data_IF_471328401476
#
_entry.id   IF_471328401476
#
_cell.length_a   1.000
_cell.length_b   1.000
_cell.length_c   1.000
_cell.angle_alpha   90.00
_cell.angle_beta   90.00
_cell.angle_gamma   90.00
#
_symmetry.space_group_name_H-M   'P 1'
#
loop_
_entity.id
_entity.type
_entity.pdbx_description
1 polymer ?
#
# COMPACT_ATOMS: atom_id res chain seq x y z
N UNK A 1 -6.32 6.14 26.20
CA UNK A 1 -7.84 5.56 25.52
C UNK A 1 -8.48 6.03 24.24
N UNK A 2 -8.19 7.05 23.44
CA UNK A 2 -9.12 8.03 23.24
C UNK A 2 -8.54 7.39 21.22
N UNK A 3 -6.93 7.07 21.65
CA UNK A 3 -6.75 6.70 19.61
C UNK A 3 -7.43 5.60 19.63
N UNK A 4 -7.47 4.48 20.23
CA UNK A 4 -8.34 3.23 19.85
C UNK A 4 -9.28 3.06 19.35
N UNK A 5 -10.40 3.89 19.88
CA UNK A 5 -11.46 4.07 19.75
C UNK A 5 -11.79 5.24 18.25
N UNK A 6 -10.45 6.14 18.48
CA UNK A 6 -10.95 6.62 16.80
C UNK A 6 -10.68 5.94 15.70
N UNK A 7 -10.11 5.15 15.61
CA UNK A 7 -9.13 3.56 14.64
C UNK A 7 -10.73 2.93 14.30
N UNK A 8 -11.21 2.57 15.37
CA UNK A 8 -12.40 1.48 15.16
C UNK A 8 -13.68 2.70 14.16
N UNK A 9 -14.10 3.54 14.51
CA UNK A 9 -14.84 4.61 14.38
C UNK A 9 -14.39 4.91 12.39
N UNK A 10 -13.12 5.08 12.36
CA UNK A 10 -12.93 5.30 10.92
C UNK A 10 -12.92 4.45 10.21
N UNK A 11 -12.68 3.35 10.91
CA UNK A 11 -12.86 1.87 9.81
C UNK A 11 -14.60 1.28 9.41
N UNK A 12 -15.57 1.13 10.82
CA UNK A 12 -16.53 1.56 10.40
C UNK A 12 -17.19 2.19 10.02
N UNK A 13 -16.93 3.53 10.04
CA UNK A 13 -17.25 4.69 8.53
C UNK A 13 -17.16 4.50 7.11
N UNK A 14 -15.55 3.64 6.91
CA UNK A 14 -15.64 3.49 5.60
C UNK A 14 -16.11 2.42 5.24
N UNK A 15 -17.02 1.43 5.97
CA UNK A 15 -17.66 0.39 5.52
C UNK A 15 -19.06 0.71 5.89
N UNK A 16 -19.80 1.75 5.97
CA UNK A 16 -21.32 2.33 5.79
C UNK A 16 -21.47 2.90 4.76
N UNK A 17 -20.63 3.20 3.35
CA UNK A 17 -20.98 3.30 2.10
C UNK A 17 -21.12 1.99 1.48
N UNK A 18 -20.41 0.85 1.60
CA UNK A 18 -20.55 -0.42 1.26
C UNK A 18 -21.54 -1.15 1.81
N UNK A 19 -22.29 -0.92 2.88
CA UNK A 19 -23.23 -1.61 3.56
C UNK A 19 -24.35 -1.20 2.38
N UNK A 20 -24.32 0.07 2.03
CA UNK A 20 -25.83 0.56 1.02
C UNK A 20 -25.56 0.07 -0.21
N UNK A 21 -24.26 -0.60 -1.02
CA UNK A 21 -24.00 -1.23 -2.11
C UNK A 21 -24.48 -2.78 -2.05
N UNK A 22 -24.98 -3.04 -1.04
CA UNK A 22 -24.80 -4.94 -0.67
C UNK A 22 -26.00 -5.64 -1.43
N UNK A 23 -26.79 -5.15 -2.06
CA UNK A 23 -27.42 -6.00 -2.70
C UNK A 23 -27.70 -7.19 -3.00
N UNK A 24 -26.73 -6.97 -3.82
CA UNK A 24 -26.63 -8.06 -4.83
C UNK A 24 -25.39 -9.56 -4.98
N UNK A 25 -24.56 -9.05 -3.91
CA UNK A 25 -23.33 -9.86 -3.50
C UNK A 25 -22.12 -9.76 -4.96
N UNK A 26 -21.76 -8.69 -5.39
CA UNK A 26 -21.31 -8.13 -6.81
C UNK A 26 -19.98 -7.24 -6.12
N UNK A 27 -20.47 -6.51 -4.51
CA UNK A 27 -19.28 -5.72 -3.83
C UNK A 27 -18.46 -6.42 -3.13
N UNK A 28 -17.09 -6.39 -2.38
CA UNK A 28 -16.55 -6.77 -1.74
C UNK A 28 -15.49 -5.70 -1.41
N UNK A 29 -15.28 -5.81 0.26
CA UNK A 29 -13.85 -5.16 0.66
C UNK A 29 -13.22 -6.31 1.90
N UNK A 30 -11.75 -5.62 0.96
CA UNK A 30 -11.00 -6.74 2.47
C UNK A 30 -9.74 -5.56 2.60
N UNK A 31 -9.31 -5.87 3.54
CA UNK A 31 -8.07 -5.32 4.54
C UNK A 31 -7.21 -6.50 4.17
N UNK A 32 -6.05 -5.74 4.57
CA UNK A 32 -4.49 -6.37 3.90
C UNK A 32 -3.74 -5.80 4.99
N UNK A 33 -2.68 -7.01 5.15
CA UNK A 33 -1.55 -6.55 5.47
C UNK A 33 -0.26 -7.44 4.63
N UNK A 34 0.79 -6.85 4.78
CA UNK A 34 2.26 -7.45 3.65
C UNK A 34 3.10 -6.92 4.07
N UNK A 35 4.13 -7.32 3.49
CA UNK A 35 5.72 -6.93 3.44
C UNK A 35 6.22 -6.62 1.99
N UNK A 36 7.29 -5.41 1.80
CA UNK A 36 8.00 -5.01 0.80
C UNK A 36 9.22 -5.70 0.68
N UNK A 37 9.38 -6.26 -0.47
CA UNK A 37 10.64 -7.18 -1.02
C UNK A 37 12.19 -6.06 -0.75
N UNK A 38 11.87 -4.86 -1.39
CA UNK A 38 12.64 -3.79 -1.74
C UNK A 38 13.96 -4.13 -1.01
N UNK A 39 13.95 -4.27 0.35
CA UNK A 39 15.27 -4.57 0.99
C UNK A 39 14.99 -5.52 1.77
N UNK A 40 16.26 -5.55 2.00
CA UNK A 40 16.93 -7.03 2.88
C UNK A 40 17.21 -6.59 4.67
N UNK A 41 16.54 -5.50 4.85
CA UNK A 41 17.17 -5.11 6.29
C UNK A 41 15.75 -5.38 7.06
N UNK A 42 15.68 -6.22 8.35
CA UNK A 42 15.46 -6.59 9.11
C UNK A 42 14.22 -5.91 9.79
N UNK A 43 14.20 -4.35 10.07
CA UNK A 43 13.43 -3.67 10.61
C UNK A 43 12.06 -3.59 10.44
N UNK A 44 11.11 -3.30 11.42
CA UNK A 44 9.86 -3.12 11.36
C UNK A 44 9.08 -2.52 10.37
N UNK A 45 9.67 -1.39 9.93
CA UNK A 45 9.11 -0.34 8.85
C UNK A 45 8.61 -1.03 7.91
N UNK A 46 8.99 -2.36 7.25
CA UNK A 46 8.81 -2.81 5.90
C UNK A 46 7.10 -3.14 5.90
N UNK A 47 6.57 -3.18 6.88
CA UNK A 47 4.95 -3.69 6.89
C UNK A 47 4.26 -2.46 6.31
N UNK A 48 3.97 -3.18 5.65
CA UNK A 48 2.88 -2.71 4.33
C UNK A 48 1.45 -2.91 4.93
N UNK A 49 0.23 -2.02 5.05
CA UNK A 49 -0.98 -2.62 4.94
C UNK A 49 -2.33 -1.53 4.59
N UNK A 50 -2.93 -2.10 4.53
CA UNK A 50 -4.48 -0.93 3.59
C UNK A 50 -5.98 -2.03 3.58
N UNK A 51 -6.54 -1.30 2.73
CA UNK A 51 -8.17 -1.90 2.48
C UNK A 51 -8.19 -1.38 1.12
N UNK A 52 -8.93 -2.87 0.36
CA UNK A 52 -9.23 -3.31 -0.80
C UNK A 52 -10.58 -2.51 -1.08
N UNK A 53 -11.49 -2.03 -2.16
CA UNK A 53 -12.71 -2.55 -2.56
C UNK A 53 -13.03 -2.30 -3.78
N UNK A 54 -13.86 -3.47 -3.96
CA UNK A 54 -13.96 -4.17 -5.48
C UNK A 54 -15.50 -3.83 -5.63
N UNK A 55 -15.50 -4.10 -7.00
CA UNK A 55 -17.34 -4.19 -7.62
C UNK A 55 -17.08 -4.52 -8.49
N UNK A 56 -17.75 -5.73 -9.02
CA UNK A 56 -17.76 -6.89 -10.05
C UNK A 56 -18.50 -5.69 -11.40
N UNK A 57 -18.45 -5.79 -12.62
CA UNK A 57 -18.63 -4.70 -13.47
C UNK A 57 -19.66 -5.91 -14.21
N UNK A 58 -18.58 -7.45 -14.44
CA UNK A 58 -18.96 -8.72 -15.16
C UNK A 58 -18.57 -9.41 -14.04
N UNK A 59 -18.76 -10.72 -14.18
CA UNK A 59 -18.20 -12.04 -13.44
C UNK A 59 -16.61 -12.29 -13.66
N UNK A 60 -15.79 -11.65 -14.48
CA UNK A 60 -14.66 -11.71 -14.71
C UNK A 60 -13.92 -10.02 -14.60
N UNK A 61 -14.98 -9.48 -14.02
CA UNK A 61 -14.03 -7.98 -14.57
C UNK A 61 -14.72 -7.22 -13.25
N UNK A 62 -14.00 -6.86 -12.26
CA UNK A 62 -13.66 -5.77 -11.14
C UNK A 62 -13.23 -4.42 -11.47
N UNK A 63 -13.70 -3.42 -10.68
CA UNK A 63 -13.70 -2.01 -10.71
C UNK A 63 -12.63 -2.34 -9.39
N UNK A 64 -11.69 -1.74 -8.79
CA UNK A 64 -10.72 -1.54 -7.69
C UNK A 64 -10.61 -0.27 -7.49
N UNK A 65 -10.43 -0.40 -5.92
CA UNK A 65 -10.34 1.00 -5.23
C UNK A 65 -9.33 0.41 -4.36
N UNK A 66 -8.38 0.88 -3.98
CA UNK A 66 -6.65 0.10 -3.14
C UNK A 66 -6.71 1.94 -2.13
N UNK A 67 -6.47 1.68 -1.10
CA UNK A 67 -5.71 2.49 -0.36
C UNK A 67 -4.74 1.77 1.08
N UNK A 68 -3.45 2.43 1.50
CA UNK A 68 -2.95 1.63 1.69
C UNK A 68 -1.63 2.63 2.22
N UNK A 69 -0.74 2.37 3.01
CA UNK A 69 0.62 2.77 3.51
C UNK A 69 1.68 1.13 2.91
N UNK A 70 2.70 2.26 2.17
CA UNK A 70 3.71 0.93 2.03
C UNK A 70 5.15 1.15 2.93
N UNK A 71 5.34 0.57 3.65
CA UNK A 71 6.36 0.58 5.07
C UNK A 71 7.67 1.60 4.57
N UNK A 72 8.40 0.87 3.69
CA UNK A 72 9.74 1.55 2.86
C UNK A 72 10.27 1.33 1.35
N UNK A 73 10.46 2.37 1.00
CA UNK A 73 10.31 2.25 -0.44
C UNK A 73 11.77 1.98 -0.73
N UNK A 74 13.19 2.86 0.22
CA UNK A 74 14.12 2.98 -0.13
C UNK A 74 14.63 1.72 -0.99
N UNK A 75 15.70 1.86 -1.91
CA UNK A 75 16.45 0.91 -2.91
C UNK A 75 17.42 0.12 -1.79
N UNK A 76 17.77 -0.89 -2.16
CA UNK A 76 19.13 -1.64 -1.06
C UNK A 76 20.34 -0.99 -1.24
N UNK A 77 20.39 -0.38 -2.03
CA UNK A 77 21.97 0.38 -2.66
C UNK A 77 21.59 1.39 -1.98
N UNK A 78 21.03 1.99 -1.19
CA UNK A 78 20.39 3.94 -0.64
C UNK A 78 21.02 3.23 0.39
N UNK A 79 20.28 1.97 1.55
CA UNK A 79 20.37 1.49 2.40
C UNK A 79 22.01 0.88 2.79
N UNK A 80 22.60 0.71 1.52
CA UNK A 80 24.18 -0.19 1.95
C UNK A 80 25.31 1.02 1.83
N UNK A 81 25.09 2.20 1.04
CA UNK A 81 25.37 3.67 1.83
C UNK A 81 25.46 4.05 2.70
N UNK A 82 24.60 3.89 3.47
CA UNK A 82 23.87 4.93 4.41
C UNK A 82 24.36 3.80 5.57
N UNK A 83 24.09 2.18 5.53
CA UNK A 83 24.61 1.61 6.43
C UNK A 83 26.04 1.50 7.14
N UNK A 84 26.70 2.55 6.59
CA UNK A 84 28.44 3.19 7.42
C UNK A 84 27.72 4.21 7.90
N UNK A 85 27.05 4.60 8.23
CA UNK A 85 25.94 5.85 9.11
C UNK A 85 25.25 5.12 9.87
N UNK A 86 25.60 5.70 11.47
CA UNK A 86 24.64 5.54 12.57
C UNK A 86 23.32 6.25 12.77
N UNK A 87 22.28 5.91 11.29
CA UNK A 87 21.40 6.57 10.83
C UNK A 87 20.27 5.84 10.22
N UNK A 88 19.14 5.87 10.69
CA UNK A 88 18.03 5.32 10.16
C UNK A 88 17.34 6.17 9.11
N UNK A 89 17.31 5.80 8.05
CA UNK A 89 16.76 6.80 7.00
C UNK A 89 15.26 5.54 6.77
N UNK A 90 14.13 5.93 6.59
CA UNK A 90 12.76 5.21 5.99
C UNK A 90 12.19 6.38 5.28
N UNK A 91 11.52 5.87 3.95
CA UNK A 91 10.67 6.10 3.02
C UNK A 91 9.31 6.11 3.00
N UNK A 92 8.09 6.14 3.81
CA UNK A 92 7.13 5.53 3.84
C UNK A 92 6.54 6.79 2.84
N UNK A 93 5.25 5.86 2.53
CA UNK A 93 4.32 5.83 1.37
C UNK A 93 2.88 5.81 1.88
N UNK A 94 1.91 7.11 1.74
CA UNK A 94 0.58 6.65 2.00
C UNK A 94 -0.40 6.96 0.66
N UNK A 95 -0.98 6.01 0.04
CA UNK A 95 -1.81 5.91 -1.31
C UNK A 95 -2.98 5.71 -1.41
N UNK A 96 -3.39 5.83 -2.74
CA UNK A 96 -5.07 5.63 -3.12
C UNK A 96 -4.87 5.07 -4.88
N UNK A 97 -5.66 4.74 -4.76
CA UNK A 97 -5.34 4.21 -5.97
C UNK A 97 -6.36 3.01 -6.95
N UNK A 98 -7.10 3.85 -7.86
CA UNK A 98 -7.98 3.08 -8.58
C UNK A 98 -7.70 2.28 -10.21
N UNK A 99 -8.36 1.24 -10.44
CA UNK A 99 -7.89 0.34 -11.37
C UNK A 99 -8.99 -0.87 -12.16
N UNK A 100 -8.37 -1.98 -12.28
CA UNK A 100 -9.45 -2.91 -12.81
C UNK A 100 -8.47 -4.18 -12.83
N UNK A 101 -9.65 -4.99 -11.97
CA UNK A 101 -8.97 -6.57 -11.87
C UNK A 101 -9.91 -7.69 -12.77
N UNK A 102 -9.10 -8.41 -13.55
CA UNK A 102 -9.50 -9.14 -14.21
C UNK A 102 -9.61 -10.70 -13.23
N UNK A 103 -10.21 -11.60 -13.63
CA UNK A 103 -10.28 -12.77 -12.76
C UNK A 103 -10.59 -13.91 -13.67
N UNK A 104 -9.87 -14.96 -13.35
CA UNK A 104 -10.22 -16.08 -14.38
C UNK A 104 -11.33 -16.89 -13.15
N UNK A 105 -11.93 -17.63 -13.83
CA UNK A 105 -12.91 -18.57 -12.89
C UNK A 105 -13.61 -17.88 -11.84
N UNK A 106 -14.27 -17.04 -12.14
CA UNK A 106 -15.24 -16.65 -11.22
C UNK A 106 -16.08 -17.13 -10.39
N UNK A 107 -16.50 -18.20 -10.73
CA UNK A 107 -17.11 -19.00 -10.39
C UNK A 107 -16.66 -20.21 -9.52
N UNK A 108 -15.57 -20.38 -9.30
CA UNK A 108 -15.09 -21.00 -8.07
C UNK A 108 -14.29 -20.24 -7.21
N UNK A 109 -14.32 -21.50 -6.18
CA UNK A 109 -13.93 -21.02 -4.63
C UNK A 109 -12.34 -20.37 -4.99
N UNK A 110 -11.70 -20.80 -5.82
CA UNK A 110 -10.60 -19.83 -5.70
C UNK A 110 -10.32 -19.40 -7.18
N UNK A 111 -9.93 -18.07 -7.16
CA UNK A 111 -10.18 -17.45 -8.95
C UNK A 111 -8.65 -16.83 -8.91
N UNK A 112 -8.07 -16.99 -9.76
CA UNK A 112 -6.85 -16.04 -10.06
C UNK A 112 -7.09 -15.19 -10.50
N UNK A 113 -6.17 -13.98 -10.46
CA UNK A 113 -6.60 -12.67 -10.97
C UNK A 113 -5.44 -12.02 -11.59
N UNK A 114 -5.78 -11.26 -12.14
CA UNK A 114 -4.37 -10.15 -12.57
C UNK A 114 -5.05 -8.52 -12.24
N UNK A 115 -4.12 -7.64 -12.01
CA UNK A 115 -4.74 -6.29 -11.55
C UNK A 115 -4.22 -5.20 -12.08
N UNK A 116 -4.19 -4.27 -12.81
CA UNK A 116 -3.78 -3.08 -12.72
C UNK A 116 -4.58 -1.41 -12.45
N UNK A 117 -3.30 -0.86 -11.43
CA UNK A 117 -4.24 0.17 -10.72
C UNK A 117 -3.21 1.94 -10.92
N UNK A 118 -3.90 3.03 -10.76
CA UNK A 118 -3.29 4.26 -10.85
C UNK A 118 -3.71 4.93 -9.98
N UNK A 119 -2.82 5.93 -9.70
CA UNK A 119 -3.21 6.97 -8.40
C UNK A 119 -2.23 7.91 -7.62
N UNK A 120 -2.41 8.29 -6.47
CA UNK A 120 -1.29 9.37 -6.24
C UNK A 120 -0.79 9.02 -4.81
N UNK A 121 0.24 8.82 -4.99
CA UNK A 121 0.84 8.55 -3.47
C UNK A 121 2.02 10.19 -2.88
N UNK A 122 1.26 9.53 -1.40
CA UNK A 122 2.18 10.74 -0.50
C UNK A 122 3.11 10.57 -0.08
N UNK A 123 4.59 10.73 -0.30
CA UNK A 123 6.09 10.41 0.03
C UNK A 123 5.97 10.75 1.42
N UNK A 124 6.47 10.44 2.90
CA UNK A 124 6.71 10.52 4.05
C UNK A 124 8.22 10.07 4.36
N UNK A 125 9.44 11.28 3.99
CA UNK A 125 10.37 10.41 4.68
C UNK A 125 10.50 10.76 6.19
N UNK A 126 11.17 9.74 6.88
CA UNK A 126 11.75 9.81 8.06
C UNK A 126 13.10 9.19 8.80
N UNK A 127 14.02 10.32 9.39
CA UNK A 127 15.52 9.96 9.85
C UNK A 127 15.52 9.61 10.90
N UNK A 128 16.02 9.09 11.60
CA UNK A 128 16.28 9.03 12.86
C UNK A 128 17.75 8.37 13.09
N UNK A 129 18.26 8.33 14.62
CA UNK A 129 19.47 8.34 15.11
C UNK A 129 20.42 9.88 15.50
N UNK A 130 19.75 10.91 15.25
CA UNK A 130 20.55 12.26 15.56
C UNK A 130 20.74 12.51 17.16
N UNK A 131 19.45 12.06 17.87
CA UNK A 131 19.42 12.68 19.21
C UNK A 131 17.75 13.59 18.59
N UNK A 132 17.15 13.72 20.44
CA UNK A 132 15.96 14.02 20.04
C UNK A 132 15.52 15.41 19.07
N UNK A 133 16.87 16.49 20.00
CA UNK A 133 16.81 17.73 18.97
C UNK A 133 17.50 18.02 17.53
N UNK A 134 18.12 17.23 17.48
CA UNK A 134 18.65 17.03 15.83
C UNK A 134 17.43 16.28 15.03
N UNK A 135 16.94 15.22 15.52
CA UNK A 135 15.84 14.56 14.91
C UNK A 135 14.43 15.65 14.45
N UNK A 136 14.09 16.27 15.57
CA UNK A 136 13.04 16.93 15.78
C UNK A 136 13.50 18.62 14.61
N UNK A 137 14.91 18.87 14.27
CA UNK A 137 14.99 20.12 13.68
C UNK A 137 15.22 19.31 11.86
N UNK A 138 15.86 17.85 11.56
CA UNK A 138 16.02 17.45 10.88
C UNK A 138 14.41 16.93 9.87
N UNK A 139 13.66 16.25 11.48
CA UNK A 139 12.04 15.91 10.78
C UNK A 139 11.40 17.36 9.94
N UNK A 140 11.46 18.81 10.68
CA UNK A 140 10.97 19.56 10.04
C UNK A 140 11.32 20.09 9.38
N UNK A 141 13.06 19.77 8.78
CA UNK A 141 13.79 20.26 7.73
C UNK A 141 12.83 19.08 5.93
N UNK A 142 12.97 17.70 6.35
CA UNK A 142 12.26 16.76 5.62
C UNK A 142 10.76 16.85 5.77
N UNK A 143 10.38 17.69 6.77
CA UNK A 143 9.06 17.84 6.42
C UNK A 143 8.18 18.87 5.30
N UNK A 144 9.12 19.16 4.97
CA UNK A 144 9.22 20.46 3.33
C UNK A 144 9.11 19.06 1.89
N UNK A 145 9.97 17.93 2.43
CA UNK A 145 10.33 17.48 1.19
C UNK A 145 8.90 16.36 0.99
N UNK A 146 7.88 16.34 1.84
CA UNK A 146 6.51 15.93 1.65
C UNK A 146 5.55 15.95 0.04
N UNK A 147 6.09 15.13 -0.92
CA UNK A 147 5.37 15.45 -2.31
C UNK A 147 4.21 14.52 -2.34
N UNK A 148 3.32 14.79 -3.27
CA UNK A 148 2.03 13.99 -3.85
C UNK A 148 2.98 13.67 -5.15
N UNK A 149 2.70 12.36 -5.62
CA UNK A 149 2.89 11.79 -6.70
C UNK A 149 2.55 10.62 -7.38
N UNK A 150 2.51 10.65 -8.70
CA UNK A 150 1.19 9.64 -9.77
C UNK A 150 2.40 8.12 -8.94
N UNK A 151 1.40 7.53 -8.92
CA UNK A 151 1.82 5.95 -8.66
C UNK A 151 0.97 4.81 -9.57
N UNK A 152 1.62 3.94 -10.06
CA UNK A 152 0.70 2.76 -10.77
C UNK A 152 1.09 1.72 -9.87
N UNK A 153 0.67 0.94 -10.36
CA UNK A 153 0.43 -0.43 -9.73
C UNK A 153 -0.26 -1.75 -10.78
N UNK A 154 0.92 -2.65 -10.84
CA UNK A 154 0.18 -3.88 -11.54
C UNK A 154 0.75 -5.71 -10.27
N UNK A 155 -0.38 -6.13 -10.53
CA UNK A 155 -0.30 -7.32 -9.73
C UNK A 155 -1.03 -8.84 -10.15
N UNK A 156 -0.72 -9.54 -9.68
CA UNK A 156 -1.30 -11.12 -9.35
C UNK A 156 -1.83 -11.68 -8.10
N UNK A 157 -2.74 -12.70 -8.08
CA UNK A 157 -2.86 -13.35 -6.92
C UNK A 157 -4.16 -14.42 -7.28
N UNK A 158 -4.48 -14.65 -6.31
CA UNK A 158 -5.65 -15.62 -5.67
C UNK A 158 -6.80 -15.23 -4.94
N UNK A 159 -7.51 -15.05 -5.23
CA UNK A 159 -9.19 -15.03 -4.48
C UNK A 159 -9.90 -15.81 -4.18
N UNK A 160 -9.84 -16.58 -2.84
CA UNK A 160 -10.12 -17.58 -2.26
C UNK A 160 -11.32 -17.40 -1.61
N UNK A 161 -12.72 -17.64 -2.25
CA UNK A 161 -14.28 -17.40 -1.59
C UNK A 161 -15.12 -18.51 -0.80
N UNK A 162 -15.74 -17.87 0.31
CA UNK A 162 -16.40 -19.50 0.95
C UNK A 162 -17.25 -18.28 1.18
N UNK A 163 -18.76 -18.25 0.46
CA UNK A 163 -20.00 -17.53 0.89
C UNK A 163 -19.50 -16.22 1.48
N UNK A 164 -19.71 -15.39 2.47
CA UNK A 164 -19.39 -14.11 2.48
C UNK A 164 -18.01 -13.75 2.76
N UNK A 165 -17.27 -14.62 2.96
CA UNK A 165 -15.66 -14.49 3.44
C UNK A 165 -14.87 -14.00 2.48
N UNK A 166 -14.11 -13.56 1.96
CA UNK A 166 -12.91 -13.14 0.73
C UNK A 166 -11.77 -13.09 1.60
N UNK A 167 -11.22 -14.15 0.87
CA UNK A 167 -9.43 -14.20 1.34
C UNK A 167 -8.91 -13.77 0.06
N UNK A 168 -7.54 -13.00 0.19
CA UNK A 168 -7.01 -12.45 -1.10
C UNK A 168 -5.56 -12.78 -0.52
N UNK A 169 -4.41 -13.48 -2.08
CA UNK A 169 -3.12 -13.90 -1.59
C UNK A 169 -2.36 -13.26 -2.39
N UNK A 170 -1.58 -12.49 -2.57
CA UNK A 170 -1.20 -11.88 -4.00
C UNK A 170 0.21 -11.23 -3.89
N UNK A 171 0.88 -10.83 -5.13
CA UNK A 171 1.83 -10.03 -5.50
C UNK A 171 1.60 -8.70 -6.11
N UNK A 172 2.31 -7.84 -5.68
CA UNK A 172 2.08 -6.31 -6.41
C UNK A 172 3.37 -5.94 -6.51
N UNK A 173 3.45 -5.21 -7.87
CA UNK A 173 4.47 -4.19 -8.21
C UNK A 173 4.01 -2.79 -8.31
N UNK A 174 4.80 -2.01 -7.52
CA UNK A 174 4.35 -0.45 -7.65
C UNK A 174 5.07 0.55 -7.89
N UNK A 175 5.43 1.21 -8.99
CA UNK A 175 6.19 2.33 -9.32
C UNK A 175 5.52 3.53 -9.10
N UNK A 176 6.53 4.37 -7.54
CA UNK A 176 5.86 5.63 -8.08
C UNK A 176 6.52 6.69 -8.59
N UNK A 177 6.26 7.77 -9.55
CA UNK A 177 6.67 8.34 -10.82
C UNK A 177 7.77 9.33 -9.86
N UNK A 178 8.45 9.56 -9.63
CA UNK A 178 9.89 10.45 -8.48
C UNK A 178 9.89 11.79 -9.07
N UNK A 179 8.89 12.99 -8.26
CA UNK A 179 9.52 14.04 -9.10
C UNK A 179 11.28 14.67 -9.01
N UNK A 180 12.06 14.64 -9.64
CA UNK A 180 13.71 14.47 -10.04
C UNK A 180 14.35 15.27 -8.46
N UNK A 181 13.20 16.04 -7.49
CA UNK A 181 14.07 16.49 -6.52
C UNK A 181 14.34 16.09 -5.11
N UNK A 182 13.22 14.96 -4.86
CA UNK A 182 13.45 14.00 -3.54
C UNK A 182 14.38 12.93 -4.01
N UNK A 183 14.52 12.10 -5.21
CA UNK A 183 15.06 11.22 -5.73
C UNK A 183 16.67 11.84 -6.08
N UNK A 184 16.39 13.06 -6.65
CA UNK A 184 18.11 13.79 -6.59
C UNK A 184 18.53 13.96 -5.62
N UNK A 185 18.12 14.00 -4.63
CA UNK A 185 18.66 14.71 -3.34
C UNK A 185 19.34 13.03 -2.37
N UNK A 186 18.54 12.18 -2.80
CA UNK A 186 18.82 10.26 -1.82
C UNK A 186 20.31 10.43 -2.92
N UNK A 187 20.27 10.78 -4.34
CA UNK A 187 21.28 10.11 -5.04
C UNK A 187 21.16 8.97 -6.33
N UNK A 188 19.71 9.30 -6.07
CA UNK A 188 18.89 7.93 -6.73
C UNK A 188 17.99 8.03 -7.71
N UNK A 189 18.64 8.63 -9.05
CA UNK A 189 17.59 9.11 -10.65
C UNK A 189 16.52 8.25 -10.84
N UNK A 190 16.75 7.35 -10.08
CA UNK A 190 15.60 6.26 -10.73
C UNK A 190 14.01 6.17 -9.99
N UNK A 191 12.98 6.20 -10.88
CA UNK A 191 11.70 5.83 -10.19
C UNK A 191 11.60 4.72 -8.80
N UNK A 192 10.87 5.46 -7.82
CA UNK A 192 11.08 4.68 -6.68
C UNK A 192 9.49 3.33 -7.06
N UNK A 193 10.26 2.13 -6.51
CA UNK A 193 9.78 0.41 -6.98
C UNK A 193 9.88 0.45 -5.83
N UNK A 194 8.07 -0.87 -5.41
CA UNK A 194 8.27 -1.51 -4.36
C UNK A 194 7.43 -2.45 -4.67
N UNK A 195 7.98 -3.42 -4.07
CA UNK A 195 7.72 -5.13 -4.55
C UNK A 195 6.69 -5.40 -3.32
N UNK A 196 5.79 -5.84 -3.18
CA UNK A 196 4.96 -6.37 -2.12
C UNK A 196 4.35 -7.74 -2.57
N UNK A 197 4.94 -8.72 -0.97
CA UNK A 197 3.84 -10.03 -0.97
C UNK A 197 2.79 -9.39 0.15
N UNK A 198 1.39 -9.83 -0.64
CA UNK A 198 0.29 -9.50 0.35
C UNK A 198 -0.94 -10.78 1.09
N UNK A 199 -1.53 -10.26 2.13
CA UNK A 199 -2.67 -11.22 2.42
C UNK A 199 -3.61 -10.61 2.73
N UNK A 200 -5.35 -10.73 2.84
CA UNK A 200 -5.67 -9.92 2.96
C UNK A 200 -7.04 -10.86 3.17
N UNK A 201 -7.76 -10.29 4.41
CA UNK A 201 -9.52 -11.11 4.33
C UNK A 201 -10.15 -10.20 4.40
N UNK A 202 -11.60 -10.57 4.06
CA UNK A 202 -12.51 -9.32 4.07
C UNK A 202 -14.18 -10.08 3.62
N UNK A 203 -15.20 -9.13 3.69
CA UNK A 203 -16.11 -9.24 3.08
C UNK A 203 -16.84 -9.57 1.70
N UNK A 204 -17.03 -9.83 1.24
CA UNK A 204 -18.28 -9.98 -0.21
C UNK A 204 -19.87 -9.94 0.15
N UNK A 205 -20.81 -8.63 -0.37
CA UNK A 205 -22.23 -8.37 -0.13
C UNK A 205 -22.34 -7.74 -1.73
#
# INVERSE_FOLDING_TARGET
MFRRTALFLLLAAGLAPAAAMAQDGTASAIGFGGTSLNSFSTSASKVDFGFNVAKELTPNIQVVGEFGRIGNMLPSLSSGLLAFTPYDVSLSAFYGEGGVRLLAAPDSGVSPYVEATAGIARLSPHVSGFGSTADAILGVGFGFLRSTEPILGVGGGFMLRGGPIVADVGYRYKQVAGSDSLVGLLGAGQNLRAHQVRFGIGVRF
#
